data_IF_498311180864
#
_entry.id   IF_498311180864
#
_cell.length_a   1.000
_cell.length_b   1.000
_cell.length_c   1.000
_cell.angle_alpha   90.00
_cell.angle_beta   90.00
_cell.angle_gamma   90.00
#
_symmetry.space_group_name_H-M   'P 1'
#
loop_
_entity.id
_entity.type
_entity.pdbx_description
1 polymer ?
#
# COMPACT_ATOMS: atom_id res chain seq x y z
N UNK A 1 0.14 21.94 4.52
CA UNK A 1 0.96 22.84 3.52
C UNK A 1 2.08 22.65 3.67
N UNK A 2 3.37 22.02 3.00
CA UNK A 2 3.42 21.57 1.80
C UNK A 2 4.74 20.86 1.42
N UNK A 3 4.63 19.90 0.86
CA UNK A 3 5.89 19.05 -0.10
C UNK A 3 7.21 19.22 0.57
N UNK A 4 7.74 18.33 1.08
CA UNK A 4 9.51 17.71 1.20
C UNK A 4 9.91 16.72 0.36
N UNK A 5 10.12 16.94 -0.64
CA UNK A 5 11.00 15.83 -1.45
C UNK A 5 11.44 16.61 -2.91
N UNK A 6 13.05 16.95 -2.56
CA UNK A 6 13.65 17.60 -3.92
C UNK A 6 14.30 16.69 -4.65
N UNK A 7 14.13 16.97 -5.82
CA UNK A 7 14.92 16.64 -7.16
C UNK A 7 16.02 17.35 -7.00
N UNK A 8 16.88 16.50 -7.00
CA UNK A 8 18.64 17.21 -7.23
C UNK A 8 18.49 17.76 -8.93
N UNK A 9 18.39 19.44 -9.30
CA UNK A 9 19.29 19.70 -10.59
C UNK A 9 20.74 18.42 -11.13
N UNK A 10 20.36 18.32 -11.93
CA UNK A 10 21.92 17.60 -12.47
C UNK A 10 22.14 18.98 -13.88
N UNK A 11 23.36 18.68 -13.78
CA UNK A 11 24.15 19.93 -14.69
C UNK A 11 23.68 19.87 -16.01
N UNK A 12 24.05 20.63 -16.85
CA UNK A 12 23.52 20.46 -18.35
C UNK A 12 25.00 20.07 -18.89
N UNK A 13 24.75 19.02 -19.13
CA UNK A 13 25.65 18.43 -20.22
C UNK A 13 25.44 19.17 -21.35
N UNK A 14 26.12 19.85 -22.13
CA UNK A 14 26.01 20.41 -23.37
C UNK A 14 25.22 19.89 -24.51
N UNK A 15 24.33 20.56 -25.07
CA UNK A 15 23.68 20.43 -26.04
C UNK A 15 24.37 20.64 -27.50
N UNK A 16 25.57 20.99 -27.79
CA UNK A 16 26.27 21.35 -28.73
C UNK A 16 27.12 20.10 -28.92
N UNK A 17 27.34 18.58 -28.18
CA UNK A 17 28.25 17.71 -28.38
C UNK A 17 26.77 16.92 -29.63
N UNK A 18 25.60 16.43 -29.05
CA UNK A 18 24.06 16.23 -28.89
C UNK A 18 23.63 16.76 -30.33
N UNK A 19 24.04 18.00 -31.21
CA UNK A 19 23.45 18.72 -31.82
C UNK A 19 25.02 17.97 -33.72
N UNK A 20 26.44 17.83 -32.96
CA UNK A 20 27.45 17.41 -33.96
C UNK A 20 26.77 16.31 -34.18
N UNK A 21 26.15 15.06 -33.80
CA UNK A 21 26.07 13.62 -33.91
C UNK A 21 24.94 13.32 -34.40
N UNK A 22 24.03 14.24 -35.26
CA UNK A 22 22.98 14.03 -35.92
C UNK A 22 21.63 13.47 -35.12
N UNK A 23 21.42 12.87 -33.83
CA UNK A 23 20.68 12.50 -33.04
C UNK A 23 19.52 13.63 -32.89
N UNK A 24 19.09 13.87 -33.52
CA UNK A 24 17.28 14.05 -33.43
C UNK A 24 16.53 13.37 -32.69
N UNK A 25 16.42 13.70 -31.28
CA UNK A 25 15.21 13.41 -30.49
C UNK A 25 13.97 14.32 -30.62
N UNK A 26 13.41 13.80 -31.41
CA UNK A 26 11.95 13.94 -32.44
C UNK A 26 10.67 13.29 -31.62
N UNK A 27 10.85 13.21 -30.31
CA UNK A 27 9.96 12.66 -30.10
C UNK A 27 8.41 14.27 -29.44
N UNK A 28 7.56 13.68 -30.80
CA UNK A 28 6.84 14.14 -30.93
C UNK A 28 5.61 13.68 -30.87
N UNK A 29 4.97 14.51 -29.54
CA UNK A 29 3.70 14.35 -28.92
C UNK A 29 2.65 14.34 -29.89
N UNK A 30 2.11 12.66 -30.12
CA UNK A 30 1.25 12.41 -31.46
C UNK A 30 -0.42 12.38 -30.43
N UNK A 31 -0.22 12.92 -29.32
CA UNK A 31 -1.93 12.49 -28.64
C UNK A 31 -2.83 13.54 -29.34
N UNK A 32 -2.26 14.66 -30.01
CA UNK A 32 -3.68 15.64 -30.89
C UNK A 32 -3.79 14.85 -32.25
N UNK A 33 -2.90 14.18 -32.76
CA UNK A 33 -3.61 13.52 -34.25
C UNK A 33 -4.21 12.45 -33.37
N UNK A 34 -4.14 11.51 -32.32
CA UNK A 34 -4.86 10.48 -31.87
C UNK A 34 -6.51 11.11 -31.71
N UNK A 35 -6.03 12.01 -30.95
CA UNK A 35 -7.35 12.78 -30.00
C UNK A 35 -8.74 13.02 -31.72
N UNK A 36 -7.97 13.78 -32.45
CA UNK A 36 -8.83 14.04 -33.86
C UNK A 36 -9.12 12.56 -34.31
N UNK A 37 -8.62 11.53 -34.91
CA UNK A 37 -8.80 10.73 -35.30
C UNK A 37 -9.96 9.56 -34.44
N UNK A 38 -9.59 9.85 -33.40
CA UNK A 38 -10.76 8.97 -32.29
C UNK A 38 -12.08 10.01 -32.40
N UNK A 39 -11.88 11.42 -32.68
CA UNK A 39 -13.28 12.25 -32.60
C UNK A 39 -14.05 11.76 -34.27
N UNK A 40 -13.11 11.94 -35.01
CA UNK A 40 -13.43 11.79 -36.80
C UNK A 40 -14.40 10.19 -36.47
N UNK A 41 -13.96 9.05 -35.99
CA UNK A 41 -14.58 8.07 -35.85
C UNK A 41 -15.55 7.67 -35.33
N UNK A 42 -15.63 8.24 -33.81
CA UNK A 42 -16.81 8.25 -33.26
C UNK A 42 -18.26 9.48 -33.67
N UNK A 43 -17.68 9.89 -34.74
CA UNK A 43 -19.02 10.76 -35.50
C UNK A 43 -19.86 10.23 -36.67
N UNK A 44 -19.84 9.25 -36.93
CA UNK A 44 -20.34 8.41 -37.68
C UNK A 44 -21.61 7.87 -37.08
N UNK A 45 -22.96 8.52 -37.28
CA UNK A 45 -24.06 7.98 -37.06
C UNK A 45 -24.00 6.03 -36.81
N UNK A 46 -24.53 5.80 -35.52
CA UNK A 46 -25.17 4.57 -35.13
C UNK A 46 -26.93 5.13 -34.79
N UNK A 47 -27.89 4.64 -35.67
CA UNK A 47 -29.54 4.92 -35.72
C UNK A 47 -29.71 3.89 -33.81
N UNK A 48 -30.10 5.51 -33.04
CA UNK A 48 -30.88 4.95 -31.79
C UNK A 48 -32.46 4.80 -31.74
N UNK A 49 -32.78 3.21 -32.47
CA UNK A 49 -34.12 2.79 -32.75
C UNK A 49 -34.25 1.10 -32.41
N UNK A 50 -34.79 0.97 -31.14
CA UNK A 50 -35.48 -0.37 -30.75
C UNK A 50 -34.47 -0.57 -29.52
N UNK A 51 -35.25 -0.41 -28.21
CA UNK A 51 -35.12 -1.02 -27.54
C UNK A 51 -36.20 -1.72 -26.98
N UNK A 52 -35.93 -3.40 -27.06
CA UNK A 52 -36.35 -4.67 -25.74
C UNK A 52 -34.96 -5.05 -25.45
N UNK A 53 -35.52 -4.67 -23.90
CA UNK A 53 -34.17 -4.75 -22.98
C UNK A 53 -32.60 -4.36 -23.72
N UNK A 54 -31.92 -3.00 -23.71
CA UNK A 54 -30.40 -2.72 -23.59
C UNK A 54 -29.71 -3.69 -23.03
N UNK A 55 -28.77 -4.09 -23.49
CA UNK A 55 -27.48 -4.50 -22.83
C UNK A 55 -26.63 -3.54 -21.95
N UNK A 56 -26.17 -3.94 -21.17
CA UNK A 56 -25.32 -2.57 -20.75
C UNK A 56 -24.29 -1.87 -21.29
N UNK A 57 -24.77 0.10 -21.28
CA UNK A 57 -23.78 0.61 -21.84
C UNK A 57 -22.19 0.26 -21.58
N UNK A 58 -21.81 0.67 -22.71
CA UNK A 58 -19.84 0.68 -22.50
C UNK A 58 -19.24 2.14 -20.58
N UNK A 59 -20.30 3.21 -21.36
CA UNK A 59 -19.95 3.54 -20.26
C UNK A 59 -20.41 3.52 -18.64
N UNK A 60 -21.05 2.95 -18.78
CA UNK A 60 -21.34 2.02 -17.40
C UNK A 60 -20.50 1.04 -16.61
N UNK A 61 -19.71 0.32 -17.53
CA UNK A 61 -19.18 -0.99 -17.13
C UNK A 61 -17.78 -0.43 -17.10
N UNK A 62 -17.39 1.50 -17.71
CA UNK A 62 -15.91 2.09 -17.18
C UNK A 62 -16.19 2.47 -15.88
N UNK A 63 -17.55 3.20 -15.50
CA UNK A 63 -18.08 3.54 -14.32
C UNK A 63 -17.70 2.83 -12.97
N UNK A 64 -17.71 1.23 -13.21
CA UNK A 64 -18.31 0.19 -12.48
C UNK A 64 -16.99 -0.02 -12.39
N UNK A 65 -15.76 -0.03 -13.17
CA UNK A 65 -14.50 -0.46 -13.28
C UNK A 65 -13.36 0.88 -12.16
N UNK A 66 -14.01 2.07 -12.69
CA UNK A 66 -13.30 3.06 -12.10
C UNK A 66 -13.67 3.09 -10.59
N UNK A 67 -14.72 2.91 -10.43
CA UNK A 67 -15.24 2.80 -9.60
C UNK A 67 -14.17 1.59 -8.20
N UNK A 68 -14.29 0.63 -8.43
CA UNK A 68 -13.68 -0.62 -8.36
C UNK A 68 -12.12 -0.45 -7.98
N UNK A 69 -11.22 0.58 -9.48
CA UNK A 69 -10.00 0.96 -9.09
C UNK A 69 -10.08 1.98 -8.05
N UNK A 70 -11.08 2.81 -7.90
CA UNK A 70 -10.85 3.61 -6.66
C UNK A 70 -10.79 3.11 -5.57
N UNK A 71 -11.82 2.04 -4.83
CA UNK A 71 -11.54 1.48 -3.61
C UNK A 71 -10.33 0.59 -3.89
N UNK A 72 -9.65 -0.07 -4.50
CA UNK A 72 -8.51 -0.29 -4.55
C UNK A 72 -7.73 0.34 -4.06
N UNK A 73 -7.56 1.67 -5.07
CA UNK A 73 -6.19 2.35 -4.40
C UNK A 73 -6.19 3.46 -2.82
N UNK A 74 -7.48 3.01 -2.77
CA UNK A 74 -7.80 4.02 -1.15
C UNK A 74 -7.51 2.51 -0.09
N UNK A 75 -7.78 0.86 -0.66
CA UNK A 75 -7.30 -0.02 0.22
C UNK A 75 -6.32 0.29 0.33
N UNK A 76 -5.14 0.13 -0.64
CA UNK A 76 -3.72 0.13 -1.15
C UNK A 76 -3.09 1.61 0.35
N UNK A 77 -3.77 2.26 0.06
CA UNK A 77 -3.20 3.60 1.19
C UNK A 77 -3.42 3.61 2.21
N UNK A 78 -4.81 3.06 2.73
CA UNK A 78 -5.67 2.30 3.87
C UNK A 78 -4.26 1.37 4.50
N UNK A 79 -4.18 0.20 3.50
CA UNK A 79 -3.04 -1.01 4.21
C UNK A 79 -1.87 -0.47 4.54
N UNK A 80 -0.93 0.80 3.70
CA UNK A 80 0.34 1.15 3.94
C UNK A 80 0.30 2.25 5.04
N UNK A 81 -0.89 2.75 5.58
CA UNK A 81 -1.05 3.86 6.64
C UNK A 81 -1.06 3.04 7.79
N UNK A 82 -1.89 1.67 7.81
CA UNK A 82 -1.82 0.15 8.84
C UNK A 82 -0.05 -0.21 8.80
N UNK A 83 0.70 -0.46 8.27
CA UNK A 83 1.93 -0.73 7.83
C UNK A 83 2.90 0.38 8.42
N UNK A 84 2.82 1.60 8.03
CA UNK A 84 3.31 2.65 8.99
C UNK A 84 2.96 3.05 10.43
N UNK A 85 2.25 2.94 10.98
CA UNK A 85 1.89 2.69 12.43
C UNK A 85 2.30 1.43 13.12
N UNK A 86 2.04 0.61 12.52
CA UNK A 86 2.63 -0.81 12.88
C UNK A 86 4.26 -0.81 12.60
N UNK A 87 4.95 -0.30 12.35
CA UNK A 87 6.20 -0.17 12.62
C UNK A 87 6.89 0.43 13.81
N UNK A 88 5.95 1.87 13.95
CA UNK A 88 6.24 2.51 15.35
C UNK A 88 5.49 1.60 16.00
N UNK A 89 4.62 0.66 16.49
CA UNK A 89 4.24 0.01 17.08
C UNK A 89 4.95 -1.16 17.77
N UNK A 90 6.06 -1.35 16.58
CA UNK A 90 6.73 -2.49 16.55
C UNK A 90 8.32 -1.75 17.23
N UNK A 91 8.51 -0.86 17.41
CA UNK A 91 9.78 -0.33 17.40
C UNK A 91 9.28 0.17 19.07
N UNK A 92 8.09 0.81 19.71
CA UNK A 92 7.66 1.07 20.87
C UNK A 92 7.55 -0.48 21.49
N UNK A 93 7.04 -1.61 21.41
CA UNK A 93 6.95 -3.08 21.93
C UNK A 93 8.30 -3.65 22.05
N UNK A 94 9.43 -3.16 21.21
CA UNK A 94 10.75 -3.38 21.34
C UNK A 94 11.72 -3.14 22.57
N UNK A 95 11.50 -1.52 22.35
CA UNK A 95 11.71 -1.06 23.72
C UNK A 95 11.85 -1.58 25.29
N UNK A 96 12.46 -2.19 25.44
CA UNK A 96 12.88 -3.23 26.79
C UNK A 96 13.21 -2.44 28.07
N UNK A 97 12.96 -1.06 28.07
CA UNK A 97 12.77 0.00 29.01
C UNK A 97 12.25 -0.03 30.45
N UNK A 98 11.35 -0.71 31.73
CA UNK A 98 10.52 -0.69 32.60
C UNK A 98 10.60 0.71 32.51
N UNK A 99 10.93 1.73 32.41
CA UNK A 99 10.39 2.87 32.84
C UNK A 99 9.76 3.96 31.36
N UNK A 100 10.28 3.33 30.18
CA UNK A 100 10.11 3.96 28.95
C UNK A 100 8.71 2.97 28.48
N UNK A 101 8.23 1.53 29.16
CA UNK A 101 7.17 1.55 28.81
C UNK A 101 6.10 1.38 29.81
N UNK A 102 6.69 2.12 31.15
CA UNK A 102 5.44 2.64 31.77
C UNK A 102 4.94 4.13 31.19
N UNK A 103 5.90 4.37 30.74
CA UNK A 103 5.12 6.07 29.73
C UNK A 103 4.75 5.52 28.66
N UNK A 104 5.24 4.65 27.52
CA UNK A 104 4.79 4.45 26.63
C UNK A 104 3.42 3.42 26.20
N UNK A 105 2.85 2.89 27.81
CA UNK A 105 2.14 1.66 27.58
C UNK A 105 0.68 2.32 27.26
N UNK A 106 0.30 3.61 27.15
CA UNK A 106 -1.39 4.05 26.52
C UNK A 106 -0.49 4.57 25.26
N UNK A 107 0.24 4.89 24.59
CA UNK A 107 0.41 4.91 23.54
C UNK A 107 0.38 4.08 22.94
N UNK A 108 1.40 2.69 23.17
CA UNK A 108 1.31 1.51 22.80
C UNK A 108 -0.36 0.72 22.44
N UNK A 109 -1.32 1.17 23.55
CA UNK A 109 -2.45 1.02 23.57
C UNK A 109 -3.56 1.27 22.70
N UNK A 110 -3.17 3.03 22.59
CA UNK A 110 -3.94 3.50 21.96
C UNK A 110 -4.37 3.05 20.17
N UNK A 111 -2.42 2.98 19.83
CA UNK A 111 -1.63 2.32 18.61
C UNK A 111 -2.09 1.14 18.12
N UNK A 112 -2.36 -0.06 18.99
CA UNK A 112 -3.36 -1.59 19.04
C UNK A 112 -4.54 -1.24 18.76
N UNK A 113 -5.51 -0.21 19.44
CA UNK A 113 -6.78 -0.35 19.66
C UNK A 113 -6.91 0.37 17.77
N UNK A 114 -5.89 1.49 17.52
CA UNK A 114 -6.33 1.90 16.09
C UNK A 114 -5.92 0.81 15.17
N UNK A 115 -5.30 0.17 15.07
CA UNK A 115 -4.47 -0.69 14.29
C UNK A 115 -5.69 -1.66 14.11
N UNK A 116 -6.02 -2.27 15.20
CA UNK A 116 -6.83 -3.46 15.30
C UNK A 116 -8.10 -2.96 14.67
N UNK A 117 -8.81 -1.86 14.97
CA UNK A 117 -10.16 -1.34 13.99
C UNK A 117 -9.91 -1.19 12.66
N UNK A 118 -8.56 -0.35 12.18
CA UNK A 118 -8.11 -0.14 11.01
C UNK A 118 -8.05 -1.40 10.16
N UNK A 119 -7.67 -2.52 10.80
CA UNK A 119 -7.06 -4.19 10.20
C UNK A 119 -9.24 -4.34 9.86
N UNK A 120 -9.48 -4.83 10.97
CA UNK A 120 -11.53 -4.89 11.02
C UNK A 120 -11.89 -4.16 9.46
N UNK A 121 -11.56 -3.07 9.40
CA UNK A 121 -12.20 -2.05 8.03
C UNK A 121 -11.70 -2.42 7.32
N UNK A 122 -10.72 -2.63 6.77
CA UNK A 122 -9.81 -3.21 5.30
C UNK A 122 -10.08 -4.59 5.19
N UNK A 123 -10.34 -4.76 5.87
CA UNK A 123 -10.57 -6.54 5.57
C UNK A 123 -12.37 -6.44 4.71
N UNK A 124 -12.98 -5.56 5.79
CA UNK A 124 -14.44 -5.65 5.19
C UNK A 124 -14.45 -4.89 3.72
N UNK A 125 -14.01 -4.01 3.93
CA UNK A 125 -13.20 -3.25 2.53
C UNK A 125 -12.73 -4.34 1.35
N UNK A 126 -11.67 -4.96 1.39
CA UNK A 126 -11.69 -6.03 0.81
C UNK A 126 -11.98 -7.53 0.31
N UNK A 127 -13.08 -7.59 0.96
CA UNK A 127 -14.47 -8.45 1.03
C UNK A 127 -15.33 -7.81 0.00
N UNK A 128 -15.70 -6.71 -0.06
CA UNK A 128 -16.10 -5.47 -0.68
C UNK A 128 -15.44 -5.43 -2.37
N UNK A 129 -14.48 -5.47 -2.49
CA UNK A 129 -13.62 -5.42 -3.16
C UNK A 129 -13.99 -6.50 -4.21
N UNK A 130 -12.93 -8.02 -3.70
CA UNK A 130 -13.27 -8.98 -4.13
C UNK A 130 -14.85 -9.52 -4.43
N UNK A 131 -16.11 -9.30 -3.96
CA UNK A 131 -16.79 -8.82 -4.36
C UNK A 131 -17.28 -8.36 -5.52
N UNK A 132 -17.13 -7.05 -5.62
CA UNK A 132 -17.25 -6.12 -6.71
C UNK A 132 -16.55 -6.51 -7.70
N UNK A 133 -15.11 -7.23 -7.47
CA UNK A 133 -14.64 -7.87 -8.80
C UNK A 133 -15.60 -9.39 -9.38
N UNK A 134 -16.08 -10.14 -8.56
CA UNK A 134 -16.75 -11.39 -9.41
C UNK A 134 -18.32 -10.69 -9.68
N UNK A 135 -19.03 -9.42 -9.25
CA UNK A 135 -20.07 -8.85 -10.16
C UNK A 135 -19.74 -8.19 -11.25
N UNK A 136 -18.80 -7.79 -11.23
CA UNK A 136 -18.35 -7.74 -12.60
C UNK A 136 -17.65 -8.39 -13.95
N UNK A 137 -16.89 -9.18 -13.52
CA UNK A 137 -16.91 -10.91 -14.12
C UNK A 137 -18.23 -11.27 -14.70
N UNK A 138 -19.46 -11.24 -13.36
CA UNK A 138 -20.64 -11.20 -14.22
C UNK A 138 -21.17 -10.93 -14.73
N UNK A 139 -21.10 -9.74 -14.84
CA UNK A 139 -22.19 -8.75 -15.61
C UNK A 139 -21.83 -7.96 -16.50
N UNK A 140 -20.52 -8.23 -17.20
CA UNK A 140 -20.09 -8.01 -18.30
C UNK A 140 -19.47 -9.06 -18.97
N UNK A 141 -19.15 -9.08 -20.37
CA UNK A 141 -18.20 -10.76 -21.08
C UNK A 141 -16.78 -9.97 -20.64
N UNK A 142 -15.97 -11.36 -20.60
CA UNK A 142 -14.52 -11.44 -20.17
C UNK A 142 -14.45 -10.39 -21.26
N UNK A 143 -13.20 -9.56 -20.75
CA UNK A 143 -11.77 -8.52 -21.15
C UNK A 143 -10.43 -9.27 -20.66
N UNK A 144 -10.53 -10.45 -21.38
CA UNK A 144 -9.13 -10.97 -20.92
C UNK A 144 -8.25 -9.98 -20.14
N UNK A 145 -7.74 -8.70 -20.37
CA UNK A 145 -6.72 -7.80 -20.03
C UNK A 145 -7.41 -6.91 -18.62
N UNK A 146 -8.27 -6.63 -18.65
CA UNK A 146 -9.49 -6.02 -17.61
C UNK A 146 -9.61 -7.22 -16.25
N UNK A 147 -9.74 -8.19 -16.99
CA UNK A 147 -10.49 -8.97 -16.29
C UNK A 147 -9.35 -9.56 -14.74
N UNK A 148 -7.79 -9.79 -15.86
CA UNK A 148 -6.89 -10.07 -15.44
C UNK A 148 -5.70 -9.55 -14.28
N UNK A 149 -6.23 -7.86 -14.58
CA UNK A 149 -5.65 -6.80 -13.75
C UNK A 149 -6.22 -7.27 -13.06
N UNK A 150 -7.40 -7.21 -12.56
CA UNK A 150 -8.48 -7.01 -11.21
C UNK A 150 -8.27 -8.14 -10.11
N UNK A 151 -7.61 -9.23 -11.29
CA UNK A 151 -7.58 -10.84 -10.49
C UNK A 151 -6.10 -10.90 -9.25
N UNK A 152 -5.15 -10.02 -10.22
CA UNK A 152 -3.55 -9.64 -9.66
C UNK A 152 -4.11 -8.41 -8.49
N UNK A 153 -4.35 -7.76 -8.67
CA UNK A 153 -4.74 -6.45 -8.11
C UNK A 153 -5.26 -6.95 -6.71
N UNK A 154 -6.50 -7.82 -6.31
CA UNK A 154 -6.87 -8.55 -5.57
C UNK A 154 -5.76 -9.18 -4.68
N UNK A 155 -5.07 -10.18 -5.40
CA UNK A 155 -4.37 -10.91 -5.05
C UNK A 155 -3.15 -10.59 -4.68
N UNK A 156 -2.56 -9.53 -4.84
CA UNK A 156 -1.62 -8.79 -4.46
C UNK A 156 -1.80 -7.42 -3.32
N UNK A 157 -3.11 -7.12 -3.05
CA UNK A 157 -4.03 -6.84 -1.96
C UNK A 157 -3.99 -7.00 -0.81
N UNK A 158 -4.42 -8.70 -0.73
CA UNK A 158 -4.80 -9.72 -0.14
C UNK A 158 -2.93 -10.57 0.73
N UNK A 159 -1.96 -10.38 -0.52
CA UNK A 159 -0.80 -10.52 0.20
C UNK A 159 -0.69 -9.44 0.86
N UNK A 160 -0.77 -8.27 0.67
CA UNK A 160 -0.20 -6.84 1.57
C UNK A 160 -1.00 -7.09 3.30
N UNK A 161 -2.46 -7.47 2.97
CA UNK A 161 -3.63 -7.70 4.33
C UNK A 161 -2.78 -8.73 4.80
N UNK A 162 -2.96 -9.84 4.47
CA UNK A 162 -1.79 -11.18 5.47
C UNK A 162 -0.55 -10.92 5.91
N UNK A 163 0.63 -9.89 5.01
CA UNK A 163 1.72 -9.97 5.68
C UNK A 163 1.37 -8.58 6.85
N UNK A 164 0.42 -7.84 6.42
CA UNK A 164 0.35 -6.67 7.72
C UNK A 164 -0.14 -7.27 8.77
N UNK A 165 -1.00 -7.70 8.71
CA UNK A 165 -1.73 -8.78 10.07
C UNK A 165 -1.04 -9.63 10.49
N UNK A 166 0.19 -10.36 9.97
CA UNK A 166 1.01 -11.54 10.37
C UNK A 166 1.88 -10.39 11.61
N UNK A 167 2.55 -9.74 10.69
CA UNK A 167 2.93 -8.62 11.58
C UNK A 167 2.78 -7.82 13.30
N UNK A 168 1.34 -7.63 12.64
CA UNK A 168 0.77 -7.12 14.09
C UNK A 168 0.43 -8.36 14.99
N UNK A 169 0.29 -9.15 14.49
CA UNK A 169 0.14 -10.85 15.64
C UNK A 169 1.38 -10.94 16.12
N UNK A 170 2.67 -10.75 15.44
CA UNK A 170 3.77 -10.42 16.20
C UNK A 170 4.25 -9.82 17.48
N UNK A 171 3.56 -8.51 16.63
CA UNK A 171 3.98 -7.47 18.05
C UNK A 171 2.99 -7.58 19.19
N UNK A 172 1.90 -8.18 18.84
CA UNK A 172 0.59 -8.56 20.04
C UNK A 172 1.42 -9.83 21.03
N UNK A 173 2.11 -10.20 20.19
CA UNK A 173 2.81 -11.47 21.11
C UNK A 173 3.63 -10.87 21.85
N UNK A 174 4.77 -10.29 21.48
CA UNK A 174 5.92 -9.63 21.93
C UNK A 174 5.35 -8.68 23.25
N UNK A 175 4.02 -7.99 23.10
CA UNK A 175 3.60 -6.99 24.34
C UNK A 175 3.01 -8.05 25.02
N UNK A 176 2.66 -9.45 24.90
CA UNK A 176 2.13 -10.46 25.68
C UNK A 176 2.84 -10.65 26.32
N UNK A 177 4.35 -11.50 26.21
CA UNK A 177 5.40 -11.82 26.49
C UNK A 177 6.24 -10.85 27.45
N UNK A 178 6.04 -9.31 27.15
CA UNK A 178 6.55 -8.64 28.06
C UNK A 178 5.96 -8.16 29.37
N UNK A 179 4.07 -8.49 29.02
CA UNK A 179 3.14 -7.66 30.37
C UNK A 179 3.21 -9.15 31.28
N UNK A 180 3.71 -10.43 30.76
CA UNK A 180 4.15 -11.88 31.58
C UNK A 180 5.25 -11.42 31.95
N UNK A 181 6.30 -11.33 31.64
CA UNK A 181 7.57 -11.33 32.33
C UNK A 181 7.39 -10.18 33.43
N UNK A 182 7.14 -9.27 32.71
CA UNK A 182 7.05 -8.02 33.95
C UNK A 182 6.28 -8.20 35.37
N UNK A 183 5.37 -9.14 35.07
CA UNK A 183 4.55 -9.85 35.89
C UNK A 183 5.02 -10.60 37.11
N UNK A 184 5.95 -11.75 36.55
CA UNK A 184 6.90 -12.79 36.94
C UNK A 184 7.72 -11.90 37.96
N UNK A 185 8.38 -10.98 37.01
CA UNK A 185 9.13 -10.30 38.42
C UNK A 185 8.69 -9.52 39.58
N UNK A 186 7.37 -9.21 39.01
CA UNK A 186 6.55 -8.12 40.38
C UNK A 186 6.73 -9.25 41.63
N UNK A 187 6.12 -10.37 40.98
CA UNK A 187 5.36 -11.15 41.66
C UNK A 187 6.80 -11.75 42.44
N UNK A 188 8.18 -11.35 42.36
CA UNK A 188 9.62 -12.30 42.60
C UNK A 188 9.75 -11.28 43.60
N UNK A 189 9.58 -9.86 43.54
CA UNK A 189 10.02 -8.64 44.21
C UNK A 189 8.88 -8.61 45.17
N UNK A 190 7.44 -9.23 45.21
CA UNK A 190 6.30 -8.67 45.66
C UNK A 190 5.75 -9.37 46.24
N UNK A 191 6.72 -11.09 46.21
CA UNK A 191 6.05 -12.31 47.18
C UNK A 191 5.76 -11.99 48.57
N UNK A 192 4.62 -12.16 49.32
CA UNK A 192 3.93 -11.78 50.76
C UNK A 192 5.46 -13.01 51.20
N UNK A 193 6.76 -12.51 51.82
CA UNK A 193 7.48 -12.89 52.66
C UNK A 193 6.46 -13.12 54.18
N UNK A 194 6.14 -13.94 54.50
CA UNK A 194 5.83 -14.38 55.90
C UNK A 194 7.42 -14.37 56.22
N UNK A 195 8.01 -13.10 56.97
CA UNK A 195 8.86 -13.09 57.55
C UNK A 195 9.67 -11.32 56.04
N UNK A 196 9.61 -10.30 56.64
CA UNK A 196 9.72 -9.26 57.05
C UNK A 196 10.98 -9.37 57.87
N UNK A 197 12.22 -10.12 57.23
CA UNK A 197 13.20 -10.10 57.82
C UNK A 197 14.19 -8.48 57.67
N UNK A 198 14.14 -7.77 58.81
CA UNK A 198 14.99 -6.53 58.53
C UNK A 198 16.62 -6.57 57.95
N UNK A 199 15.98 -5.79 56.54
CA UNK A 199 16.83 -5.16 55.76
C UNK A 199 16.98 -3.39 55.98
N UNK A 200 17.42 -3.52 57.24
CA UNK A 200 17.77 -2.51 57.40
C UNK A 200 19.21 -1.86 56.42
N UNK A 201 19.30 -1.24 55.38
CA UNK A 201 20.40 -0.59 54.33
C UNK A 201 21.24 -0.12 55.31
N UNK A 202 21.90 -0.48 56.26
CA UNK A 202 23.15 0.18 56.69
C UNK A 202 24.07 0.90 55.52
N UNK A 203 23.48 2.30 54.88
CA UNK A 203 24.55 2.89 54.22
C UNK A 203 25.81 3.62 55.41
N UNK A 204 26.62 2.59 56.17
CA UNK A 204 27.61 3.26 56.76
C UNK A 204 28.74 3.14 55.76
N UNK A 205 29.15 4.22 55.39
CA UNK A 205 30.06 4.92 54.47
C UNK A 205 30.25 6.38 53.76
N UNK A 206 30.39 7.39 54.90
CA UNK A 206 31.08 8.40 54.72
C UNK A 206 31.61 9.26 56.18
N UNK A 207 32.21 8.78 56.52
CA UNK A 207 32.62 9.97 57.88
C UNK A 207 33.73 10.79 57.92
N UNK A 208 33.32 12.21 57.55
CA UNK A 208 34.46 13.30 58.47
C UNK A 208 33.37 14.25 59.04
N UNK A 209 34.17 14.32 60.47
CA UNK A 209 34.13 15.32 61.32
C UNK A 209 33.23 15.32 62.56
N UNK A 210 33.87 15.62 63.67
CA UNK A 210 34.12 15.16 65.32
C UNK A 210 33.34 16.33 65.70
N UNK A 211 32.50 16.89 66.34
CA UNK A 211 31.99 17.08 67.56
C UNK A 211 30.73 16.80 68.76
N UNK A 212 30.76 16.21 69.75
CA UNK A 212 29.86 16.10 70.68
C UNK A 212 29.02 17.06 71.00
N UNK A 213 27.26 16.85 71.29
CA UNK A 213 26.44 16.57 72.68
C UNK A 213 25.09 17.04 71.60
N UNK A 214 24.18 16.16 71.90
CA UNK A 214 22.39 16.31 72.76
C UNK A 214 21.93 16.02 71.53
N UNK A 215 20.67 15.37 71.89
CA UNK A 215 19.17 15.31 71.53
C UNK A 215 19.07 13.96 70.43
N UNK A 216 18.78 12.72 71.27
CA UNK A 216 17.65 12.10 70.66
C UNK A 216 16.59 12.29 69.78
N UNK A 217 17.01 12.33 68.28
CA UNK A 217 15.34 12.36 67.93
C UNK A 217 16.06 11.31 66.68
N UNK A 218 15.46 10.19 67.15
CA UNK A 218 14.53 9.11 65.69
C UNK A 218 13.67 10.14 65.08
N UNK A 219 13.85 10.44 63.89
CA UNK A 219 13.36 10.94 62.92
C UNK A 219 12.78 9.75 62.35
N UNK A 220 11.93 8.99 62.72
CA UNK A 220 10.55 7.92 62.20
C UNK A 220 10.18 8.41 60.90
N UNK A 221 10.87 8.68 59.67
CA UNK A 221 10.06 8.66 58.92
C UNK A 221 9.29 7.34 58.43
N UNK A 222 8.04 7.38 59.03
CA UNK A 222 6.68 6.26 58.74
C UNK A 222 6.32 6.82 56.90
N UNK A 223 7.03 5.35 56.19
CA UNK A 223 6.66 5.44 54.83
C UNK A 223 4.96 4.60 54.78
N UNK A 224 4.13 5.42 55.11
CA UNK A 224 2.60 4.53 55.55
C UNK A 224 2.49 3.21 53.90
N UNK A 225 2.83 2.06 54.90
CA UNK A 225 2.71 0.83 54.05
C UNK A 225 1.59 0.52 53.30
N UNK A 226 0.63 1.40 53.47
CA UNK A 226 -0.73 1.12 52.68
C UNK A 226 -0.33 2.04 51.15
N UNK A 227 0.47 3.38 51.19
CA UNK A 227 0.49 3.86 50.18
C UNK A 227 1.03 2.96 48.69
N UNK A 228 2.06 1.95 48.91
CA UNK A 228 2.96 0.99 48.11
C UNK A 228 1.87 0.24 47.48
N UNK A 229 1.32 -0.64 48.20
CA UNK A 229 0.17 -1.74 48.18
C UNK A 229 -0.96 -1.25 47.37
N UNK A 230 -1.68 0.18 47.55
CA UNK A 230 -2.55 0.60 46.69
C UNK A 230 -2.15 0.94 45.09
N UNK A 231 -1.24 1.41 44.79
CA UNK A 231 -0.67 1.70 43.63
C UNK A 231 -0.42 0.53 43.30
N UNK A 232 0.51 -0.78 44.20
CA UNK A 232 0.60 -2.05 43.16
C UNK A 232 -0.61 -2.37 42.92
N UNK A 233 -1.52 -2.49 43.34
CA UNK A 233 -3.09 -2.93 43.10
C UNK A 233 -3.66 -2.26 42.17
N UNK A 234 -3.59 -1.48 41.73
CA UNK A 234 -4.25 -0.20 40.53
C UNK A 234 -3.39 -0.93 39.12
N UNK A 235 -2.30 -1.23 39.67
CA UNK A 235 -1.69 -1.57 38.07
C UNK A 235 -1.61 -2.82 37.94
N UNK A 236 -2.08 -3.58 38.66
CA UNK A 236 -2.13 -4.92 38.10
C UNK A 236 -3.58 -5.48 37.40
N UNK A 237 -4.58 -4.30 37.58
CA UNK A 237 -5.82 -4.48 37.03
C UNK A 237 -5.71 -4.72 35.73
N UNK A 238 -5.17 -3.10 35.09
CA UNK A 238 -5.02 -2.47 33.88
C UNK A 238 -4.13 -3.61 32.98
N UNK A 239 -3.22 -4.05 33.94
CA UNK A 239 -2.59 -5.15 33.01
C UNK A 239 -3.26 -6.41 33.42
N UNK A 240 -3.79 -6.79 33.54
CA UNK A 240 -4.61 -8.07 33.78
C UNK A 240 -5.36 -7.41 32.19
N UNK A 241 -6.43 -6.49 32.35
CA UNK A 241 -7.56 -6.11 31.35
C UNK A 241 -6.54 -5.81 30.27
N UNK A 242 -5.15 -5.76 30.02
CA UNK A 242 -4.46 -5.21 29.02
C UNK A 242 -4.15 -6.92 28.11
N UNK A 243 -3.74 -7.76 29.27
CA UNK A 243 -3.95 -9.49 28.38
C UNK A 243 -5.17 -9.51 27.81
N UNK A 244 -5.93 -9.77 28.38
CA UNK A 244 -7.66 -10.44 28.21
C UNK A 244 -7.71 -9.42 26.84
N UNK A 245 -7.27 -7.98 26.54
CA UNK A 245 -7.62 -7.31 25.06
C UNK A 245 -6.98 -7.98 24.43
N UNK A 246 -5.54 -8.36 24.54
CA UNK A 246 -4.63 -8.98 23.46
C UNK A 246 -5.22 -10.15 23.10
N UNK A 247 -5.42 -10.88 23.95
CA UNK A 247 -6.07 -12.28 23.97
C UNK A 247 -7.51 -11.90 23.09
N UNK A 248 -8.19 -11.52 22.83
CA UNK A 248 -9.45 -10.78 22.26
C UNK A 248 -8.98 -10.78 20.93
N UNK A 249 -7.83 -9.52 20.91
CA UNK A 249 -7.68 -9.37 19.17
C UNK A 249 -7.21 -10.02 18.22
N UNK A 250 -6.32 -11.03 19.41
CA UNK A 250 -5.55 -12.42 19.03
C UNK A 250 -6.85 -13.54 18.25
N UNK A 251 -7.34 -14.00 18.82
CA UNK A 251 -8.61 -14.20 18.28
C UNK A 251 -9.56 -13.49 17.27
N UNK A 252 -9.38 -12.41 16.92
CA UNK A 252 -10.10 -12.05 15.87
C UNK A 252 -9.41 -11.76 14.95
N UNK A 253 -8.19 -11.96 15.17
CA UNK A 253 -6.86 -11.43 13.76
C UNK A 253 -6.96 -13.35 13.08
N UNK A 254 -6.99 -14.41 14.15
CA UNK A 254 -6.68 -16.00 13.66
C UNK A 254 -8.29 -15.65 12.54
N UNK A 255 -9.74 -15.33 13.44
CA UNK A 255 -10.26 -14.95 12.18
C UNK A 255 -10.57 -14.63 10.98
N UNK A 256 -9.69 -13.59 11.09
CA UNK A 256 -8.92 -13.05 9.67
C UNK A 256 -8.21 -13.35 9.02
N UNK A 257 -6.83 -13.98 9.60
CA UNK A 257 -5.85 -15.17 9.14
C UNK A 257 -6.74 -16.03 8.13
N UNK A 258 -7.62 -16.93 8.62
CA UNK A 258 -8.12 -17.62 8.52
C UNK A 258 -8.81 -17.64 6.73
N UNK A 259 -9.16 -16.41 6.76
CA UNK A 259 -10.22 -15.97 5.91
C UNK A 259 -8.70 -15.16 4.44
N UNK A 260 -7.71 -14.96 5.13
CA UNK A 260 -6.96 -14.07 3.80
C UNK A 260 -5.87 -15.58 3.96
N UNK A 261 -5.70 -16.74 4.65
CA UNK A 261 -4.99 -17.45 4.00
C UNK A 261 -5.34 -18.78 3.35
N UNK A 262 -6.59 -19.12 3.61
CA UNK A 262 -7.29 -19.94 2.47
C UNK A 262 -7.10 -19.24 0.91
N UNK A 263 -7.36 -18.14 0.83
CA UNK A 263 -7.44 -17.10 -0.28
C UNK A 263 -5.48 -17.00 -1.00
N UNK A 264 -4.36 -17.17 0.01
CA UNK A 264 -3.20 -16.69 -0.35
C UNK A 264 -2.86 -18.38 -0.31
N UNK A 265 -3.22 -19.50 -0.72
CA UNK A 265 -2.35 -20.43 -0.56
C UNK A 265 -2.04 -20.61 -2.20
N UNK A 266 -2.53 -20.10 -3.40
CA UNK A 266 -2.46 -19.91 -4.70
C UNK A 266 -0.94 -18.92 -5.18
N UNK A 267 -0.75 -18.33 -4.11
CA UNK A 267 0.22 -17.43 -4.42
C UNK A 267 2.06 -17.26 -4.12
N UNK A 268 2.24 -18.76 -5.02
CA UNK A 268 3.98 -18.31 -4.74
C UNK A 268 3.87 -18.33 -6.54
N UNK A 269 2.61 -17.74 -7.48
CA UNK A 269 2.33 -17.65 -8.75
C UNK A 269 2.85 -15.60 -8.83
N UNK A 270 2.87 -15.05 -7.96
CA UNK A 270 2.53 -13.07 -8.30
C UNK A 270 3.73 -13.13 -9.11
N UNK A 271 5.00 -13.59 -9.37
CA UNK A 271 6.29 -13.49 -9.70
C UNK A 271 5.81 -14.09 -11.25
N UNK A 272 5.35 -15.15 -11.85
CA UNK A 272 4.77 -15.79 -12.93
C UNK A 272 4.12 -14.97 -14.00
N UNK A 273 3.47 -13.84 -13.41
CA UNK A 273 2.32 -13.32 -13.94
C UNK A 273 2.73 -12.10 -14.52
N UNK A 274 4.22 -11.22 -13.88
CA UNK A 274 4.39 -10.29 -14.92
C UNK A 274 5.11 -10.33 -15.33
N UNK A 275 5.89 -11.39 -16.19
CA UNK A 275 6.38 -11.72 -16.89
C UNK A 275 5.39 -12.14 -18.32
N UNK A 276 4.23 -12.92 -18.33
CA UNK A 276 3.74 -13.34 -18.76
C UNK A 276 2.70 -11.86 -19.04
N UNK A 277 1.96 -10.74 -18.73
CA UNK A 277 1.94 -9.78 -19.25
C UNK A 277 2.49 -8.88 -19.86
N UNK A 278 3.93 -8.42 -19.40
CA UNK A 278 4.60 -8.12 -20.21
C UNK A 278 5.09 -8.74 -21.66
N UNK A 279 5.12 -9.69 -22.08
CA UNK A 279 4.98 -10.93 -23.07
C UNK A 279 3.76 -10.60 -23.61
N UNK A 280 2.77 -10.38 -22.96
CA UNK A 280 1.64 -10.15 -24.17
C UNK A 280 1.44 -8.65 -24.55
N UNK A 281 1.80 -7.69 -23.28
CA UNK A 281 1.96 -6.22 -23.94
C UNK A 281 3.07 -6.27 -25.26
N UNK A 282 4.00 -6.52 -25.14
CA UNK A 282 4.83 -6.54 -26.43
C UNK A 282 4.13 -7.45 -27.62
N UNK A 283 3.93 -8.66 -27.48
CA UNK A 283 3.12 -9.03 -28.53
C UNK A 283 1.94 -8.48 -29.19
N UNK A 284 1.22 -7.16 -28.11
CA UNK A 284 0.03 -6.88 -28.97
C UNK A 284 0.68 -5.11 -29.39
N UNK A 285 1.51 -4.75 -28.98
CA UNK A 285 2.81 -3.66 -29.33
C UNK A 285 3.56 -4.18 -30.86
N UNK A 286 3.51 -5.53 -30.99
CA UNK A 286 4.04 -6.24 -32.32
C UNK A 286 3.29 -6.06 -33.42
N UNK A 287 2.04 -6.86 -33.55
CA UNK A 287 0.37 -6.71 -34.43
C UNK A 287 0.40 -5.17 -34.17
N UNK A 288 0.29 -4.36 -33.85
CA UNK A 288 0.25 -2.87 -33.64
C UNK A 288 0.96 -2.40 -34.65
N UNK A 289 2.34 -3.03 -34.48
CA UNK A 289 3.60 -2.33 -35.37
C UNK A 289 3.31 -2.86 -37.07
N UNK A 290 3.12 -4.37 -36.80
CA UNK A 290 2.86 -5.05 -38.28
C UNK A 290 1.69 -4.15 -38.55
N UNK A 291 0.71 -3.94 -38.28
CA UNK A 291 -0.72 -3.17 -38.72
C UNK A 291 -0.50 -2.02 -38.95
N UNK A 292 0.43 -1.07 -38.58
CA UNK A 292 0.95 0.75 -39.19
C UNK A 292 1.91 0.23 -40.30
N UNK A 293 2.51 -0.62 -40.41
CA UNK A 293 3.66 -1.07 -41.54
C UNK A 293 2.01 -1.43 -42.90
N UNK A 294 1.83 -2.44 -42.41
CA UNK A 294 0.70 -2.40 -43.49
C UNK A 294 -0.03 -1.19 -44.22
N UNK A 295 -0.55 -0.62 -43.20
CA UNK A 295 -1.11 0.83 -43.11
C UNK A 295 -0.02 2.00 -44.12
N UNK A 296 1.19 1.84 -43.95
CA UNK A 296 1.64 2.59 -44.33
C UNK A 296 1.69 2.15 -45.87
N UNK A 297 2.13 0.69 -46.05
CA UNK A 297 2.20 -0.13 -47.49
C UNK A 297 1.04 0.58 -48.26
N UNK A 298 0.10 0.13 -48.10
CA UNK A 298 -1.66 0.85 -48.07
C UNK A 298 -1.57 2.14 -48.85
N UNK A 299 -1.17 3.11 -47.34
CA UNK A 299 -1.06 4.77 -48.38
C UNK A 299 0.27 4.95 -49.08
N UNK A 300 1.36 3.84 -49.01
CA UNK A 300 2.57 4.33 -49.94
C UNK A 300 2.36 3.22 -51.34
N UNK A 301 1.19 2.48 -51.77
CA UNK A 301 1.17 2.27 -52.70
C UNK A 301 0.65 3.18 -54.17
N UNK A 302 0.16 3.80 -53.65
CA UNK A 302 -1.07 4.98 -54.15
C UNK A 302 0.20 6.20 -54.95
N UNK A 303 0.97 6.21 -54.22
CA UNK A 303 2.23 7.33 -54.93
C UNK A 303 2.66 6.74 -56.20
N UNK A 304 2.89 5.60 -56.78
CA UNK A 304 3.61 4.89 -58.02
C UNK A 304 2.49 4.99 -58.77
N UNK A 305 1.50 4.99 -58.27
CA UNK A 305 -0.14 5.13 -59.49
C UNK A 305 -0.61 6.74 -60.02
N UNK A 306 -0.32 7.70 -58.48
CA UNK A 306 0.03 9.24 -58.95
C UNK A 306 1.09 9.35 -59.77
N UNK A 307 2.37 9.24 -59.50
CA UNK A 307 3.48 9.50 -60.65
C UNK A 307 3.20 9.10 -61.99
N UNK A 308 2.63 7.89 -62.32
CA UNK A 308 2.27 7.35 -63.31
C UNK A 308 1.36 8.23 -64.22
N UNK A 309 -0.16 8.72 -63.47
CA UNK A 309 -1.00 9.44 -64.25
C UNK A 309 -0.53 10.97 -64.53
N UNK A 310 0.35 11.59 -63.41
CA UNK A 310 1.23 12.82 -63.63
C UNK A 310 2.05 12.50 -64.86
N UNK A 311 2.46 11.53 -65.15
CA UNK A 311 3.39 11.27 -66.62
C UNK A 311 2.78 11.56 -67.65
N UNK A 312 1.64 10.88 -68.04
CA UNK A 312 0.47 10.77 -68.71
C UNK A 312 0.11 12.08 -69.07
N UNK A 313 -0.03 13.08 -67.88
CA UNK A 313 -0.72 14.14 -68.74
C UNK A 313 0.05 15.05 -68.60
N UNK A 314 1.43 14.97 -68.01
CA UNK A 314 2.35 16.15 -68.72
C UNK A 314 3.36 15.08 -70.48
N UNK A 315 3.00 14.28 -70.59
CA UNK A 315 3.45 13.96 -72.03
C UNK A 315 2.49 14.50 -72.72
N UNK A 316 0.66 14.48 -72.78
CA UNK A 316 -0.02 14.99 -73.45
C UNK A 316 0.16 17.35 -73.54
N UNK A 317 0.66 17.48 -72.30
CA UNK A 317 0.62 18.76 -72.08
C UNK A 317 1.86 19.41 -73.19
N UNK A 318 3.39 18.89 -73.24
CA UNK A 318 4.36 18.57 -74.34
C UNK A 318 3.68 18.44 -75.63
N UNK A 319 3.10 17.33 -76.12
CA UNK A 319 2.44 17.17 -77.04
C UNK A 319 1.46 18.46 -77.96
N UNK A 320 0.77 18.78 -76.67
CA UNK A 320 -0.06 19.79 -77.53
C UNK A 320 0.71 21.27 -77.37
N UNK A 321 1.58 21.57 -76.74
CA UNK A 321 2.50 22.81 -76.49
C UNK A 321 3.10 22.90 -77.59
N UNK A 322 3.60 21.51 -78.41
CA UNK A 322 4.67 21.27 -79.79
C UNK A 322 3.83 21.51 -80.45
N UNK A 323 2.48 21.32 -80.81
CA UNK A 323 1.50 21.09 -81.89
C UNK A 323 0.69 22.15 -81.88
N UNK A 324 0.10 23.21 -81.14
CA UNK A 324 -0.64 24.60 -80.93
C UNK A 324 0.13 25.76 -80.58
N UNK A 325 1.71 25.48 -80.46
CA UNK A 325 2.83 26.94 -80.34
C UNK A 325 2.98 26.88 -81.81
#
# INVERSE_FOLDING_TARGET
MTSIFGIKKSHPINSFVLKMLGVSNNVFDRTPQFRRFVQQKTGSDYDLSRSKSAPPTKSEMLNDIKIFNKTTTSLFANINKIAAKLTKLTELAKSKSLFEEQQNGMQIQRLTSEIHQDLQRVNLDMKNAQKQSLDLHSKYPPSNQTEAHRDVVCKHLDYLLKNTTKSFTDVLQIRAESIKAQQEKKEKYIAPGQNSGVYQRNMTGFSFHDEPLGTDQNVEVDIPQSTSLTMSTEHLEERVQGVQSIERMLNDLLGLYNHITFLVTTQEEMVKRIDENTEQAVFNVEEGHSQLQDALKAVSSNRGLIVKSLLVVLFFAIVFLVFFL
#
